data_IF_169653355438
#
_entry.id   IF_169653355438
#
_cell.length_a   1.000
_cell.length_b   1.000
_cell.length_c   1.000
_cell.angle_alpha   90.00
_cell.angle_beta   90.00
_cell.angle_gamma   90.00
#
_symmetry.space_group_name_H-M   'P 1'
#
loop_
_entity.id
_entity.type
_entity.pdbx_description
1 polymer ?
#
# COMPACT_ATOMS: atom_id res chain seq x y z
N UNK A 1 -15.74 -1.75 10.13
CA UNK A 1 -15.77 -0.59 10.26
C UNK A 1 -15.10 0.48 9.40
N UNK A 2 -15.21 1.31 8.35
CA UNK A 2 -13.78 2.27 8.35
C UNK A 2 -13.69 3.44 9.23
N UNK A 3 -12.17 3.52 9.30
CA UNK A 3 -11.55 4.65 9.97
C UNK A 3 -11.68 5.85 9.58
N UNK A 4 -11.61 6.89 10.54
CA UNK A 4 -11.74 8.15 10.42
C UNK A 4 -10.31 8.61 10.23
N UNK A 5 -9.37 8.80 11.23
CA UNK A 5 -7.83 8.36 11.59
C UNK A 5 -7.33 7.36 11.19
N UNK A 6 -6.44 7.12 10.10
CA UNK A 6 -5.68 5.71 9.81
C UNK A 6 -4.23 5.69 10.72
N UNK A 7 -3.64 6.81 10.82
CA UNK A 7 -2.18 6.59 11.51
C UNK A 7 -2.01 8.29 11.91
N UNK A 8 -1.18 7.66 12.75
CA UNK A 8 -0.71 9.11 14.41
C UNK A 8 0.62 9.11 13.72
N UNK A 9 1.47 9.83 13.49
CA UNK A 9 2.88 9.84 13.53
C UNK A 9 2.89 10.58 14.74
N UNK A 10 4.21 10.62 15.18
CA UNK A 10 4.38 11.31 16.24
C UNK A 10 5.92 11.45 16.18
N UNK A 11 6.50 12.68 16.49
CA UNK A 11 7.80 13.34 15.99
C UNK A 11 8.47 13.13 17.17
N UNK A 12 9.52 13.11 17.41
CA UNK A 12 11.00 13.22 18.59
C UNK A 12 10.87 14.45 19.26
N UNK A 13 10.67 15.95 18.53
CA UNK A 13 9.87 17.26 18.60
C UNK A 13 8.55 17.61 19.27
N UNK A 14 7.27 16.17 19.59
CA UNK A 14 6.21 16.50 20.25
C UNK A 14 4.94 16.86 19.04
N UNK A 15 5.79 17.31 17.52
CA UNK A 15 4.52 17.47 16.99
C UNK A 15 4.09 16.63 15.95
N UNK A 16 2.89 15.95 15.90
CA UNK A 16 2.12 15.28 15.40
C UNK A 16 1.60 15.56 14.03
N UNK A 17 1.02 14.08 12.85
CA UNK A 17 0.57 14.14 11.85
C UNK A 17 -0.54 13.26 11.92
N UNK A 18 -1.73 13.65 11.36
CA UNK A 18 -2.93 13.03 11.64
C UNK A 18 -3.52 12.22 10.06
N UNK A 19 -3.03 11.19 9.51
CA UNK A 19 -3.20 10.39 8.53
C UNK A 19 -4.49 10.05 8.62
N UNK A 20 -5.15 10.99 7.70
CA UNK A 20 -6.36 10.20 7.27
C UNK A 20 -7.15 9.81 5.55
N UNK A 21 -8.53 9.76 5.23
CA UNK A 21 -9.30 9.61 3.73
C UNK A 21 -9.41 11.08 3.68
N UNK A 22 -10.01 11.89 4.29
CA UNK A 22 -10.27 13.09 4.27
C UNK A 22 -9.67 14.06 3.31
N UNK A 23 -9.64 14.71 2.41
CA UNK A 23 -8.88 15.59 1.52
C UNK A 23 -8.86 16.71 2.38
N UNK A 24 -9.47 17.15 2.96
CA UNK A 24 -9.68 18.74 3.61
C UNK A 24 -8.69 18.66 5.44
N UNK A 25 -9.08 17.39 5.57
CA UNK A 25 -8.11 17.38 6.84
C UNK A 25 -6.57 16.93 6.52
N UNK A 26 -6.48 15.97 5.47
CA UNK A 26 -4.91 16.01 5.07
C UNK A 26 -4.48 17.38 4.55
N UNK A 27 -5.62 18.07 4.01
CA UNK A 27 -4.81 19.37 3.52
C UNK A 27 -4.48 20.28 5.12
N UNK A 28 -5.29 20.75 5.59
CA UNK A 28 -4.59 21.13 6.91
C UNK A 28 -3.46 20.17 7.81
N UNK A 29 -3.67 18.95 7.40
CA UNK A 29 -2.58 18.25 8.02
C UNK A 29 -0.79 18.51 7.78
N UNK A 30 -1.14 18.46 6.25
CA UNK A 30 0.23 18.70 5.39
C UNK A 30 1.17 20.31 5.37
N UNK A 31 -0.14 21.46 5.23
CA UNK A 31 0.06 22.70 5.78
C UNK A 31 0.50 22.83 7.04
N UNK A 32 0.28 22.15 8.21
CA UNK A 32 1.31 22.80 9.52
C UNK A 32 2.62 22.50 9.44
N UNK A 33 3.49 21.85 8.35
CA UNK A 33 4.28 21.08 8.44
C UNK A 33 5.06 21.95 6.94
N UNK A 34 4.27 22.11 5.65
CA UNK A 34 4.47 22.55 4.80
C UNK A 34 3.71 23.21 3.89
N UNK A 35 2.92 24.25 3.48
CA UNK A 35 1.83 24.58 2.43
C UNK A 35 2.13 24.63 1.21
N UNK A 36 3.76 24.51 0.51
CA UNK A 36 3.56 24.31 -0.66
C UNK A 36 3.84 22.81 -1.09
N UNK A 37 3.85 21.63 -0.06
CA UNK A 37 3.86 20.64 -0.67
C UNK A 37 2.65 19.69 -0.22
N UNK A 38 1.61 20.06 -0.27
CA UNK A 38 0.47 19.67 -0.61
C UNK A 38 -0.06 19.96 -2.09
N UNK A 39 0.59 20.73 -2.80
CA UNK A 39 0.66 20.11 -4.24
C UNK A 39 1.17 18.93 -4.59
N UNK A 40 2.74 19.01 -3.64
CA UNK A 40 3.33 18.11 -4.40
C UNK A 40 2.30 16.42 -3.59
N UNK A 41 2.13 16.24 -2.46
CA UNK A 41 1.17 15.48 -2.35
C UNK A 41 0.09 14.85 -3.44
N UNK A 42 -0.59 15.96 -4.11
CA UNK A 42 -1.83 15.48 -4.68
C UNK A 42 -0.81 14.97 -6.11
N UNK A 43 0.12 15.30 -6.82
CA UNK A 43 0.83 15.14 -7.64
C UNK A 43 1.70 13.99 -7.14
N UNK A 44 2.16 13.67 -5.76
CA UNK A 44 2.87 12.11 -5.57
C UNK A 44 1.83 11.47 -5.72
N UNK A 45 0.41 11.63 -5.07
CA UNK A 45 -0.84 10.69 -5.37
C UNK A 45 -1.52 10.03 -6.82
N UNK A 46 -1.66 10.99 -7.99
CA UNK A 46 -1.78 11.20 -9.55
C UNK A 46 -0.50 10.12 -9.68
N UNK A 47 0.93 10.05 -9.35
CA UNK A 47 1.53 8.99 -9.67
C UNK A 47 1.40 8.19 -9.42
N UNK A 48 0.95 7.84 -7.98
CA UNK A 48 0.94 6.39 -7.47
C UNK A 48 -0.50 5.45 -7.79
N UNK A 49 -0.97 6.08 -8.65
CA UNK A 49 -2.59 5.78 -9.29
C UNK A 49 -1.64 5.09 -10.48
N UNK A 50 -0.92 5.42 -11.48
CA UNK A 50 -0.33 5.00 -12.46
C UNK A 50 0.21 3.44 -12.11
N UNK A 51 1.07 3.89 -11.19
CA UNK A 51 1.71 2.43 -10.59
C UNK A 51 0.90 1.70 -10.14
N UNK A 52 -0.57 2.04 -9.46
CA UNK A 52 -1.22 1.03 -8.90
C UNK A 52 -2.11 0.33 -10.48
N UNK A 53 -2.78 1.08 -11.17
CA UNK A 53 -3.16 0.85 -12.36
C UNK A 53 -2.07 -0.56 -12.87
N UNK A 54 -0.57 -0.55 -13.01
CA UNK A 54 0.28 -0.80 -13.47
C UNK A 54 0.75 -2.32 -12.83
N UNK A 55 0.82 -2.10 -11.61
CA UNK A 55 0.88 -3.06 -10.95
C UNK A 55 -0.23 -3.80 -10.04
N UNK A 56 -1.19 -3.43 -9.80
CA UNK A 56 -2.19 -4.23 -9.06
C UNK A 56 -3.07 -4.69 -10.16
N UNK A 57 -3.50 -3.65 -11.07
CA UNK A 57 -5.08 -4.45 -12.20
C UNK A 57 -4.27 -4.66 -13.06
N UNK A 58 -3.35 -4.25 -13.77
CA UNK A 58 -2.56 -4.76 -15.21
C UNK A 58 -1.73 -6.35 -14.86
N UNK A 59 -1.30 -6.15 -13.88
CA UNK A 59 -0.17 -7.67 -13.66
C UNK A 59 -0.62 -8.49 -12.55
N UNK A 60 -1.47 -8.42 -11.34
CA UNK A 60 -1.82 -8.50 -9.86
C UNK A 60 -2.42 -10.49 -10.16
N UNK A 61 -2.57 -10.74 -11.44
CA UNK A 61 -3.29 -11.96 -12.29
C UNK A 61 -2.19 -12.84 -12.89
N UNK A 62 -1.19 -12.11 -13.68
CA UNK A 62 -0.13 -12.74 -14.45
C UNK A 62 1.09 -13.39 -13.59
N UNK A 63 1.49 -14.61 -13.84
CA UNK A 63 2.62 -15.04 -13.58
C UNK A 63 3.74 -14.43 -14.28
N UNK A 64 4.74 -14.53 -13.27
CA UNK A 64 6.37 -14.27 -13.65
C UNK A 64 7.31 -14.98 -13.95
N UNK A 65 6.50 -16.11 -14.66
CA UNK A 65 7.72 -17.43 -15.07
C UNK A 65 8.31 -17.15 -16.41
N UNK A 66 7.61 -16.05 -16.85
CA UNK A 66 8.12 -15.90 -18.17
C UNK A 66 9.02 -15.20 -18.98
N UNK A 67 10.20 -15.01 -19.20
CA UNK A 67 11.46 -14.30 -19.25
C UNK A 67 11.38 -13.34 -20.22
N UNK A 68 10.30 -13.70 -20.76
CA UNK A 68 9.69 -13.09 -22.75
C UNK A 68 8.99 -11.54 -22.09
N UNK A 69 7.59 -12.43 -21.20
CA UNK A 69 6.91 -11.67 -20.43
C UNK A 69 7.78 -10.38 -19.72
N UNK A 70 8.33 -10.93 -18.69
CA UNK A 70 8.76 -10.17 -17.81
C UNK A 70 9.64 -8.65 -18.39
N UNK A 71 10.47 -8.93 -19.27
CA UNK A 71 11.43 -8.08 -20.70
C UNK A 71 10.45 -7.16 -20.63
N UNK A 72 9.00 -7.36 -21.23
CA UNK A 72 8.22 -6.78 -21.63
C UNK A 72 7.38 -5.61 -20.85
N UNK A 73 8.04 -6.23 -19.84
CA UNK A 73 7.02 -4.83 -18.36
C UNK A 73 8.41 -3.90 -17.98
N UNK A 74 9.36 -4.19 -18.91
CA UNK A 74 10.66 -3.32 -18.15
C UNK A 74 10.75 -2.05 -18.55
N UNK A 75 10.04 -1.44 -19.55
CA UNK A 75 9.61 -0.06 -20.51
C UNK A 75 8.74 0.67 -19.57
N UNK A 76 7.81 0.19 -19.44
CA UNK A 76 6.75 0.21 -18.29
C UNK A 76 7.20 0.74 -16.62
N UNK A 77 7.82 -0.27 -16.21
CA UNK A 77 8.73 -0.06 -15.05
C UNK A 77 9.60 1.31 -14.66
N UNK A 78 10.14 1.42 -15.94
CA UNK A 78 11.07 2.32 -15.93
C UNK A 78 10.52 3.65 -15.85
N UNK A 79 9.36 3.95 -16.57
CA UNK A 79 8.35 5.13 -16.88
C UNK A 79 7.84 5.27 -15.67
N UNK A 80 7.40 4.56 -14.45
CA UNK A 80 7.14 4.29 -13.07
C UNK A 80 8.55 4.68 -12.22
N UNK A 81 9.13 4.55 -12.66
CA UNK A 81 10.39 4.79 -12.07
C UNK A 81 10.75 3.94 -10.64
N UNK A 82 10.39 2.61 -10.99
CA UNK A 82 10.63 1.18 -10.05
C UNK A 82 11.88 1.13 -9.44
N UNK A 83 12.70 1.91 -10.38
CA UNK A 83 14.31 1.42 -9.92
C UNK A 83 14.43 2.34 -8.59
N UNK A 84 13.79 3.24 -8.20
CA UNK A 84 13.95 4.43 -7.26
C UNK A 84 13.79 3.59 -5.73
N UNK A 85 14.21 3.50 -4.69
CA UNK A 85 13.20 3.47 -3.37
C UNK A 85 12.28 4.22 -3.03
N UNK A 86 10.95 3.41 -2.27
CA UNK A 86 9.90 4.71 -1.95
C UNK A 86 10.40 5.77 -1.39
N UNK A 87 11.17 6.00 -0.60
CA UNK A 87 11.72 7.46 -0.21
C UNK A 87 12.45 8.21 -1.34
N UNK A 88 13.05 7.99 -2.08
CA UNK A 88 14.10 8.56 -3.47
C UNK A 88 12.41 9.10 -4.09
N UNK A 89 11.71 8.12 -4.35
CA UNK A 89 10.29 8.87 -5.18
C UNK A 89 9.74 10.01 -4.27
N UNK A 90 9.26 9.61 -3.10
CA UNK A 90 8.40 10.84 -2.13
C UNK A 90 9.14 11.83 -2.33
N UNK A 91 10.56 11.65 -2.04
CA UNK A 91 11.01 13.00 -2.28
C UNK A 91 11.54 14.27 -3.34
N UNK A 92 11.15 13.39 -4.44
CA UNK A 92 10.77 14.12 -5.78
C UNK A 92 9.80 14.99 -5.82
N UNK A 93 8.71 14.91 -4.87
CA UNK A 93 7.12 15.50 -4.71
C UNK A 93 7.38 16.31 -3.41
N UNK A 94 7.99 15.70 -2.29
CA UNK A 94 7.67 16.27 -0.95
C UNK A 94 9.01 16.99 -0.56
N UNK A 95 9.24 18.71 0.02
CA UNK A 95 10.49 18.83 0.36
C UNK A 95 10.43 18.58 2.06
N UNK A 96 9.58 18.75 2.68
CA UNK A 96 9.49 18.65 4.29
C UNK A 96 9.95 17.17 4.51
N UNK A 97 10.93 17.37 5.44
CA UNK A 97 11.44 15.45 5.46
C UNK A 97 10.59 15.28 7.02
N UNK A 98 10.04 15.93 7.39
CA UNK A 98 9.03 14.95 8.17
C UNK A 98 7.80 14.43 7.32
N UNK A 99 7.11 15.25 6.61
CA UNK A 99 5.94 14.29 5.31
C UNK A 99 6.93 13.69 4.40
N UNK A 100 7.93 13.64 3.93
CA UNK A 100 9.00 12.61 3.25
C UNK A 100 8.63 11.39 4.17
N UNK A 101 8.83 11.21 5.36
CA UNK A 101 8.65 10.32 6.43
C UNK A 101 7.51 9.60 6.39
N UNK A 102 6.04 10.28 6.57
CA UNK A 102 4.88 10.06 6.69
C UNK A 102 4.88 9.39 5.37
N UNK A 103 4.75 10.23 4.15
CA UNK A 103 4.42 9.09 3.05
C UNK A 103 5.24 8.24 2.33
N UNK A 104 6.38 7.69 3.43
CA UNK A 104 7.10 6.60 2.74
C UNK A 104 7.22 5.49 3.67
N UNK A 105 6.18 5.80 4.51
CA UNK A 105 5.70 4.77 5.65
C UNK A 105 5.60 3.24 5.03
N UNK A 106 4.93 3.51 3.70
CA UNK A 106 4.12 1.93 3.53
C UNK A 106 4.59 0.87 3.17
N UNK A 107 5.85 0.54 2.56
CA UNK A 107 6.50 -0.70 2.83
C UNK A 107 6.96 -1.31 4.35
N UNK A 108 7.04 -0.88 5.27
CA UNK A 108 6.84 -1.02 6.75
C UNK A 108 5.77 -2.16 7.08
N UNK A 109 4.16 -1.85 6.32
CA UNK A 109 3.22 -2.93 6.60
C UNK A 109 3.80 -4.02 5.91
N UNK A 110 4.98 -4.27 4.90
CA UNK A 110 5.35 -5.52 4.00
C UNK A 110 6.10 -5.89 4.87
N UNK A 111 7.08 -5.32 5.63
CA UNK A 111 7.97 -5.92 6.47
C UNK A 111 9.32 -4.81 5.52
N UNK A 112 9.16 -4.33 4.51
CA UNK A 112 10.12 -3.66 3.36
C UNK A 112 10.29 -2.16 4.29
N UNK A 113 12.06 -2.01 4.34
CA UNK A 113 12.79 -0.95 4.37
C UNK A 113 12.26 0.41 3.57
N UNK A 114 11.92 1.27 3.60
CA UNK A 114 11.51 2.82 2.58
C UNK A 114 12.48 3.29 1.67
N UNK A 115 13.67 2.84 2.26
CA UNK A 115 15.15 3.60 1.54
C UNK A 115 15.86 2.30 0.64
N UNK A 116 15.28 1.23 1.08
CA UNK A 116 15.56 0.47 -0.31
C UNK A 116 14.74 -0.36 -0.87
N UNK A 117 12.97 -0.75 -0.55
CA UNK A 117 12.37 -0.60 -1.59
C UNK A 117 11.93 -0.39 -2.06
N UNK A 118 11.27 -0.89 -3.54
CA UNK A 118 10.85 -0.56 -4.61
C UNK A 118 9.96 0.30 -4.76
N UNK A 119 10.17 1.77 -5.27
CA UNK A 119 8.85 2.35 -5.49
C UNK A 119 7.53 2.50 -5.51
N UNK A 120 7.31 0.48 -6.63
CA UNK A 120 6.01 0.44 -6.70
C UNK A 120 5.26 -0.15 -5.56
N UNK A 121 5.87 0.15 -4.22
CA UNK A 121 5.01 0.15 -2.70
C UNK A 121 4.11 1.08 -2.41
N UNK A 122 4.53 2.20 -3.43
CA UNK A 122 4.01 3.75 -3.28
C UNK A 122 2.10 3.49 -3.67
N UNK A 123 1.71 2.43 -4.80
CA UNK A 123 0.65 2.05 -5.00
C UNK A 123 -0.07 2.02 -3.76
N UNK A 124 0.22 1.59 -2.85
CA UNK A 124 -0.54 1.11 -1.60
C UNK A 124 -1.27 2.52 -0.88
N UNK A 125 -0.39 3.88 -0.94
CA UNK A 125 -1.01 5.32 -1.08
C UNK A 125 -2.20 5.45 -1.97
N UNK A 126 -2.12 4.80 -3.18
CA UNK A 126 -3.30 5.48 -3.22
C UNK A 126 -4.40 4.48 -3.47
N UNK A 127 -3.98 3.15 -2.89
CA UNK A 127 -5.35 1.82 -2.32
C UNK A 127 -6.08 2.18 -1.19
N UNK A 128 -4.78 2.96 0.19
CA UNK A 128 -6.18 3.85 0.87
C UNK A 128 -6.80 4.70 0.99
N UNK A 129 -6.08 5.50 -0.55
CA UNK A 129 -6.92 6.61 -0.67
C UNK A 129 -8.51 6.35 -1.57
N UNK A 130 -8.23 5.11 -1.75
CA UNK A 130 -9.49 4.52 -3.02
C UNK A 130 -10.44 4.10 -1.97
N UNK A 131 -10.15 3.67 -1.07
CA UNK A 131 -10.71 2.10 -1.04
C UNK A 131 -10.91 2.50 1.08
N UNK A 132 -10.25 3.40 1.52
CA UNK A 132 -9.75 3.76 2.61
C UNK A 132 -9.15 2.60 4.03
N UNK A 133 -9.17 2.53 4.93
CA UNK A 133 -8.83 1.53 5.66
C UNK A 133 -10.20 1.09 7.01
N UNK A 134 -9.66 -0.29 6.91
CA UNK A 134 -11.07 -0.67 7.83
C UNK A 134 -10.64 -1.62 8.44
N UNK A 135 -11.08 -1.64 9.77
CA UNK A 135 -11.26 -1.88 10.78
C UNK A 135 -12.36 -3.45 10.92
N UNK A 136 -12.08 -4.81 10.93
CA UNK A 136 -12.72 -5.82 11.58
C UNK A 136 -13.24 -6.12 12.95
N UNK A 137 -14.36 -6.14 12.75
CA UNK A 137 -15.22 -6.25 14.14
C UNK A 137 -14.87 -7.37 14.67
N UNK A 138 -14.41 -7.07 16.25
CA UNK A 138 -13.72 -8.72 16.82
C UNK A 138 -12.55 -9.37 16.35
N UNK A 139 -11.85 -8.48 15.47
CA UNK A 139 -10.87 -8.48 15.51
C UNK A 139 -10.43 -9.45 14.23
N UNK A 140 -9.25 -9.51 13.64
CA UNK A 140 -9.04 -10.08 12.20
C UNK A 140 -9.08 -11.22 12.17
N UNK A 141 -9.20 -12.44 13.53
CA UNK A 141 -9.63 -13.67 13.35
C UNK A 141 -11.65 -14.40 13.42
N UNK A 142 -11.96 -12.73 13.27
CA UNK A 142 -13.49 -12.65 12.75
C UNK A 142 -13.70 -12.84 11.44
N UNK A 143 -12.51 -12.38 10.77
CA UNK A 143 -12.76 -12.88 8.88
C UNK A 143 -12.52 -14.18 8.61
N UNK A 144 -11.51 -14.79 9.41
CA UNK A 144 -11.14 -16.18 9.42
C UNK A 144 -12.45 -17.02 9.55
N UNK A 145 -13.02 -16.27 10.70
CA UNK A 145 -14.63 -17.51 11.04
C UNK A 145 -15.39 -17.43 9.94
N UNK A 146 -15.53 -16.01 9.84
CA UNK A 146 -16.72 -15.64 8.58
C UNK A 146 -16.21 -17.26 7.53
N UNK A 147 -15.06 -16.80 6.80
CA UNK A 147 -14.69 -17.62 5.61
C UNK A 147 -14.69 -19.03 5.95
N UNK A 148 -14.31 -19.37 7.21
CA UNK A 148 -15.15 -20.70 7.68
C UNK A 148 -16.77 -21.24 7.49
N UNK A 149 -16.93 -20.46 8.05
CA UNK A 149 -18.19 -20.69 7.37
C UNK A 149 -18.91 -19.84 6.65
N UNK A 150 -18.56 -19.18 5.48
CA UNK A 150 -18.81 -19.81 3.84
C UNK A 150 -18.31 -20.89 3.43
N UNK A 151 -17.08 -21.69 3.71
CA UNK A 151 -16.90 -22.76 3.12
C UNK A 151 -17.66 -23.88 3.70
N UNK A 152 -18.57 -23.88 5.24
CA UNK A 152 -19.09 -25.02 5.54
C UNK A 152 -20.71 -24.59 4.78
N UNK A 153 -20.96 -23.07 4.35
CA UNK A 153 -22.68 -23.03 3.37
C UNK A 153 -22.25 -23.69 2.60
N UNK A 154 -20.83 -23.54 1.48
CA UNK A 154 -20.62 -24.05 0.06
C UNK A 154 -20.07 -25.40 0.26
N UNK A 155 -20.77 -26.22 1.48
CA UNK A 155 -20.19 -27.82 1.62
C UNK A 155 -18.65 -28.50 1.11
N UNK A 156 -17.96 -27.04 1.36
CA UNK A 156 -16.10 -27.39 1.11
C UNK A 156 -15.92 -28.15 2.53
N UNK A 157 -15.32 -29.28 2.04
CA UNK A 157 -14.55 -30.30 3.36
C UNK A 157 -13.13 -29.64 3.93
N UNK A 158 -13.03 -29.23 5.09
CA UNK A 158 -11.72 -28.85 6.17
C UNK A 158 -11.43 -29.66 6.82
N UNK A 159 -10.55 -30.28 6.34
CA UNK A 159 -9.66 -31.23 7.04
C UNK A 159 -8.11 -30.42 7.77
N UNK A 160 -8.10 -30.44 8.82
CA UNK A 160 -7.45 -29.94 10.24
C UNK A 160 -6.27 -31.06 10.56
N UNK A 161 -5.22 -30.48 10.56
CA UNK A 161 -3.87 -31.56 11.41
C UNK A 161 -3.25 -32.60 10.08
N UNK A 162 -3.87 -32.06 8.66
CA UNK A 162 -3.55 -32.20 7.22
C UNK A 162 -2.24 -31.54 6.71
N UNK A 163 -0.97 -32.43 7.37
CA UNK A 163 0.20 -31.79 6.69
C UNK A 163 0.54 -32.29 5.22
N UNK A 164 0.55 -30.66 4.31
CA UNK A 164 0.65 -31.14 2.82
C UNK A 164 2.06 -31.71 2.21
N UNK A 165 2.13 -32.82 1.47
CA UNK A 165 3.60 -32.90 1.37
C UNK A 165 3.73 -33.04 0.18
N UNK A 166 2.70 -33.06 -1.02
CA UNK A 166 3.02 -33.01 -1.89
C UNK A 166 1.63 -32.40 -3.33
N UNK A 167 1.87 -31.90 -4.07
CA UNK A 167 1.16 -31.17 -4.91
C UNK A 167 1.49 -31.58 -6.30
N UNK A 168 0.15 -32.73 -6.79
CA UNK A 168 0.70 -33.42 -7.97
C UNK A 168 0.03 -32.59 -9.11
N UNK A 169 0.49 -32.25 -10.54
CA UNK A 169 -0.16 -31.51 -11.03
C UNK A 169 0.05 -32.40 -12.52
N UNK A 170 -1.03 -32.32 -13.04
CA UNK A 170 -1.73 -33.18 -14.32
C UNK A 170 -0.85 -32.85 -15.61
#
# INVERSE_FOLDING_TARGET
VTLDLWYRFVFSDGQSFDYTGDGNSMEKEIKKFSDKDFKGYKDLVNFTEKIFKKGFVDLSDKPFNNLVFMLKQVPSLLRLKSYKSVYKLVSNYITNEKLRRVFSMHPLLVGGNPFTTTSIYTLILFLEKKWGIHYSMGGTGNVVKALEKLMKEENIQIIKNAEVTEIISN
#
